data_IF_252526269108
#
_entry.id   IF_252526269108
#
_cell.length_a   1.000
_cell.length_b   1.000
_cell.length_c   1.000
_cell.angle_alpha   90.00
_cell.angle_beta   90.00
_cell.angle_gamma   90.00
#
_symmetry.space_group_name_H-M   'P 1'
#
loop_
_entity.id
_entity.type
_entity.pdbx_description
1 polymer ?
#
# COMPACT_ATOMS: atom_id res chain seq x y z
N UNK A 1 33.59 34.34 4.09
CA UNK A 1 31.96 34.24 3.61
C UNK A 1 32.06 32.56 3.86
N UNK A 2 31.29 31.95 4.34
CA UNK A 2 31.15 30.62 4.50
C UNK A 2 29.54 29.89 4.27
N UNK A 3 29.32 30.39 3.27
CA UNK A 3 27.62 29.91 3.18
C UNK A 3 27.71 28.58 3.22
N UNK A 4 27.09 27.80 4.72
CA UNK A 4 26.56 26.77 4.82
C UNK A 4 25.85 25.49 3.87
N UNK A 5 27.21 24.61 3.16
CA UNK A 5 26.66 23.57 2.59
C UNK A 5 25.75 22.13 3.21
N UNK A 6 24.94 22.92 4.26
CA UNK A 6 23.47 22.25 4.71
C UNK A 6 22.27 22.38 4.29
N UNK A 7 22.05 23.38 3.44
CA UNK A 7 20.90 23.23 2.44
C UNK A 7 20.76 22.17 1.61
N UNK A 8 21.08 21.87 1.24
CA UNK A 8 21.28 20.97 0.09
C UNK A 8 20.65 19.04 1.10
N UNK A 9 21.38 19.16 2.01
CA UNK A 9 20.96 18.12 2.44
C UNK A 9 19.64 17.35 3.08
N UNK A 10 19.12 19.00 3.37
CA UNK A 10 17.74 18.64 4.17
C UNK A 10 16.70 19.10 3.18
N UNK A 11 17.00 19.76 1.93
CA UNK A 11 15.99 19.52 0.94
C UNK A 11 16.02 18.59 0.02
N UNK A 12 17.52 17.49 -0.18
CA UNK A 12 16.95 16.25 -0.32
C UNK A 12 16.22 15.46 0.65
N UNK A 13 16.75 15.62 1.37
CA UNK A 13 15.91 14.32 2.68
C UNK A 13 13.96 15.06 3.02
N UNK A 14 13.51 15.88 2.30
CA UNK A 14 12.50 16.59 2.57
C UNK A 14 11.44 15.70 0.96
N UNK A 15 12.26 16.02 -0.29
CA UNK A 15 11.97 15.39 -1.45
C UNK A 15 12.15 13.65 -1.78
N UNK A 16 13.11 13.03 -0.98
CA UNK A 16 13.30 11.89 -0.71
C UNK A 16 12.22 10.64 0.08
N UNK A 17 11.53 12.27 1.36
CA UNK A 17 10.38 11.88 2.12
C UNK A 17 9.07 11.69 1.35
N UNK A 18 9.11 12.85 0.80
CA UNK A 18 7.39 12.76 -0.11
C UNK A 18 7.41 12.11 -1.33
N UNK A 19 8.44 11.58 -1.92
CA UNK A 19 8.06 10.44 -2.88
C UNK A 19 8.17 9.22 -1.97
N UNK A 20 8.46 9.20 -1.12
CA UNK A 20 8.46 7.97 -0.12
C UNK A 20 7.00 7.83 0.55
N UNK A 21 6.58 8.78 0.82
CA UNK A 21 4.92 8.65 1.08
C UNK A 21 4.40 8.48 0.33
N UNK A 22 4.36 9.41 -0.98
CA UNK A 22 3.45 8.64 -2.17
C UNK A 22 3.42 7.60 -2.98
N UNK A 23 4.85 7.31 -3.00
CA UNK A 23 5.03 5.69 -3.64
C UNK A 23 4.23 5.09 -2.49
N UNK A 24 4.28 4.59 -1.37
CA UNK A 24 4.00 3.89 -0.02
C UNK A 24 2.45 4.38 -0.27
N UNK A 25 1.89 4.57 -0.43
CA UNK A 25 0.07 5.34 -0.72
C UNK A 25 -0.19 5.14 -2.14
N UNK A 26 0.00 4.87 -3.19
CA UNK A 26 -0.06 4.56 -4.73
C UNK A 26 0.05 3.17 -4.36
N UNK A 27 1.20 2.47 -3.95
CA UNK A 27 1.33 0.77 -3.68
C UNK A 27 0.27 0.41 -2.80
N UNK A 28 -0.25 1.10 -1.51
CA UNK A 28 -1.49 0.13 -1.27
C UNK A 28 -2.79 0.27 -1.37
N UNK A 29 -2.62 1.90 -2.27
CA UNK A 29 -4.27 1.96 -3.58
C UNK A 29 -4.13 0.67 -4.15
N UNK A 30 -3.08 0.55 -5.10
CA UNK A 30 -3.20 -0.44 -6.10
C UNK A 30 -3.05 -1.80 -5.79
N UNK A 31 -2.51 -2.63 -4.65
CA UNK A 31 -3.10 -3.58 -4.22
C UNK A 31 -4.22 -3.99 -3.29
N UNK A 32 -5.06 -3.05 -2.82
CA UNK A 32 -6.44 -2.75 -3.04
C UNK A 32 -7.30 -2.96 -3.69
N UNK A 33 -7.00 -2.38 -5.01
CA UNK A 33 -7.54 -2.14 -5.59
C UNK A 33 -7.72 -3.67 -6.84
N UNK A 34 -6.59 -4.15 -7.13
CA UNK A 34 -6.36 -5.54 -7.99
C UNK A 34 -7.13 -6.65 -6.76
N UNK A 35 -7.14 -6.91 -5.18
CA UNK A 35 -7.79 -7.53 -4.32
C UNK A 35 -8.89 -7.68 -4.52
N UNK A 36 -10.24 -5.91 -4.69
CA UNK A 36 -11.39 -5.84 -4.87
C UNK A 36 -11.63 -6.90 -6.23
N UNK A 37 -10.69 -6.56 -7.12
CA UNK A 37 -11.10 -6.68 -8.53
C UNK A 37 -11.16 -8.65 -8.65
N UNK A 38 -10.07 -9.28 -7.78
CA UNK A 38 -9.92 -10.56 -7.15
C UNK A 38 -11.41 -11.34 -7.26
N UNK A 39 -11.80 -10.81 -6.11
CA UNK A 39 -13.03 -10.62 -5.28
C UNK A 39 -14.61 -10.90 -6.06
N UNK A 40 -14.05 -9.74 -7.16
CA UNK A 40 -15.42 -9.23 -7.79
C UNK A 40 -15.33 -10.24 -8.90
N UNK A 41 -13.98 -11.15 -9.50
CA UNK A 41 -14.15 -11.58 -10.82
C UNK A 41 -14.75 -13.34 -10.06
N UNK A 42 -15.01 -13.32 -9.12
CA UNK A 42 -15.08 -14.63 -8.16
C UNK A 42 -13.62 -15.76 -8.89
N UNK A 43 -12.34 -15.10 -8.85
CA UNK A 43 -11.54 -15.92 -9.01
C UNK A 43 -10.98 -16.94 -7.92
N UNK A 44 -11.15 -17.08 -6.46
CA UNK A 44 -11.00 -17.37 -5.94
C UNK A 44 -12.18 -18.39 -5.15
N UNK A 45 -11.83 -19.57 -5.55
CA UNK A 45 -12.86 -20.68 -5.36
C UNK A 45 -12.61 -21.22 -4.07
N UNK A 46 -13.34 -20.01 -3.14
CA UNK A 46 -13.57 -20.07 -1.76
C UNK A 46 -14.52 -20.30 -1.46
N UNK A 47 -14.75 -21.92 -1.53
CA UNK A 47 -15.86 -23.18 -0.95
C UNK A 47 -16.98 -22.53 -0.64
N UNK A 48 -17.54 -21.61 -0.26
CA UNK A 48 -18.56 -21.03 0.34
C UNK A 48 -18.25 -19.34 -0.36
N UNK A 49 -19.02 -18.26 -0.82
CA UNK A 49 -19.29 -17.18 -1.39
C UNK A 49 -19.50 -16.03 -0.13
N UNK A 50 -19.10 -16.77 1.00
CA UNK A 50 -19.35 -16.37 2.71
C UNK A 50 -18.79 -15.05 2.55
N UNK A 51 -19.05 -14.15 3.30
CA UNK A 51 -18.70 -12.90 3.93
C UNK A 51 -17.58 -13.05 4.83
N UNK A 52 -17.16 -14.39 5.77
CA UNK A 52 -16.13 -14.93 6.02
C UNK A 52 -15.14 -14.33 5.56
N UNK A 53 -15.36 -15.87 4.28
CA UNK A 53 -14.19 -15.96 3.33
C UNK A 53 -13.48 -15.12 2.46
N UNK A 54 -14.19 -13.89 2.18
CA UNK A 54 -13.53 -12.28 1.98
C UNK A 54 -12.67 -11.87 2.91
N UNK A 55 -13.28 -11.60 4.12
CA UNK A 55 -12.60 -11.19 5.53
C UNK A 55 -11.87 -12.00 5.74
N UNK A 56 -11.33 -13.79 5.30
CA UNK A 56 -10.30 -13.98 5.31
C UNK A 56 -8.96 -13.46 4.52
N UNK A 57 -9.88 -13.74 3.03
CA UNK A 57 -8.98 -13.02 2.37
C UNK A 57 -8.46 -11.69 2.39
N UNK A 58 -9.04 -10.75 2.59
CA UNK A 58 -8.66 -9.57 2.89
C UNK A 58 -7.64 -9.34 4.09
N UNK A 59 -7.99 -10.08 5.36
CA UNK A 59 -6.67 -10.32 6.37
C UNK A 59 -5.30 -10.97 5.83
N UNK A 60 -5.44 -11.90 4.98
CA UNK A 60 -4.16 -12.51 4.21
C UNK A 60 -3.63 -11.13 2.96
N UNK A 61 -4.05 -11.00 2.16
CA UNK A 61 -3.66 -10.02 1.19
C UNK A 61 -3.24 -8.32 2.37
N UNK A 62 -3.61 -8.20 2.90
CA UNK A 62 -3.18 -6.48 3.98
C UNK A 62 -2.64 -7.33 4.95
N UNK A 63 -2.06 -8.31 5.76
CA UNK A 63 -1.13 -8.64 6.30
C UNK A 63 -2.03 -8.54 7.78
N UNK A 64 -3.31 -8.54 8.45
CA UNK A 64 -4.11 -7.96 9.41
C UNK A 64 -4.18 -9.08 9.85
N UNK A 65 -3.56 -9.73 10.63
CA UNK A 65 -3.81 -10.69 11.86
C UNK A 65 -4.84 -10.12 12.66
N UNK A 66 -5.90 -10.94 12.71
CA UNK A 66 -6.56 -11.04 13.77
C UNK A 66 -6.11 -11.55 15.09
#
# INVERSE_FOLDING_TARGET
MGTKIRRIKYLKNIVEQDHRFIKKRIRSMLSGVEAMHMVKKEQIDLQDQSVQNQNIFINQVFGLTA
#
